data_IF_172624133963
#
_entry.id   IF_172624133963
#
_cell.length_a   1.000
_cell.length_b   1.000
_cell.length_c   1.000
_cell.angle_alpha   90.00
_cell.angle_beta   90.00
_cell.angle_gamma   90.00
#
_symmetry.space_group_name_H-M   'P 1'
#
loop_
_entity.id
_entity.type
_entity.pdbx_description
1 polymer ?
#
# COMPACT_ATOMS: atom_id res chain seq x y z
N UNK A 1 8.51 9.51 63.15
CA UNK A 1 7.72 8.54 61.81
C UNK A 1 8.54 8.29 61.05
N UNK A 2 8.01 6.74 60.82
CA UNK A 2 9.74 5.97 59.77
C UNK A 2 9.28 5.57 58.45
N UNK A 3 9.12 6.27 57.27
CA UNK A 3 8.38 5.62 56.28
C UNK A 3 9.20 4.07 56.04
N UNK A 4 8.62 3.14 55.90
CA UNK A 4 9.27 1.85 55.38
C UNK A 4 8.61 1.61 53.61
N UNK A 5 9.36 2.18 52.88
CA UNK A 5 9.29 1.97 51.29
C UNK A 5 10.03 1.23 51.25
N UNK A 6 9.60 -0.44 51.36
CA UNK A 6 10.35 -1.39 50.72
C UNK A 6 10.12 -1.52 49.27
N UNK A 7 11.06 -0.93 48.47
CA UNK A 7 11.47 -0.96 47.35
C UNK A 7 11.61 -2.73 46.53
N UNK A 8 10.57 -3.10 46.44
CA UNK A 8 10.52 -4.56 46.12
C UNK A 8 11.71 -4.30 44.65
N UNK A 9 12.61 -4.90 44.47
CA UNK A 9 13.28 -5.31 43.01
C UNK A 9 12.79 -6.20 42.81
N UNK A 10 12.69 -6.05 41.09
CA UNK A 10 12.11 -7.03 40.13
C UNK A 10 13.31 -8.21 40.10
N UNK A 11 12.97 -9.63 40.17
CA UNK A 11 14.13 -10.78 39.74
C UNK A 11 14.43 -11.13 38.23
N UNK A 12 15.67 -11.34 38.60
CA UNK A 12 16.22 -12.05 37.09
C UNK A 12 15.16 -12.67 36.49
N UNK A 13 14.53 -13.58 37.08
CA UNK A 13 13.35 -14.88 36.87
C UNK A 13 12.62 -14.50 35.99
N UNK A 14 11.64 -13.46 36.66
CA UNK A 14 10.71 -12.77 36.11
C UNK A 14 11.10 -11.94 34.91
N UNK A 15 12.03 -11.36 34.91
CA UNK A 15 12.54 -10.88 33.37
C UNK A 15 12.54 -11.45 32.38
N UNK A 16 13.59 -13.04 32.64
CA UNK A 16 13.87 -13.94 31.18
C UNK A 16 12.47 -14.62 31.27
N UNK A 17 11.88 -15.01 32.01
CA UNK A 17 10.59 -15.30 31.43
C UNK A 17 9.35 -14.32 30.29
N UNK A 18 9.68 -13.34 30.33
CA UNK A 18 8.62 -12.19 29.85
C UNK A 18 9.51 -12.07 28.93
N UNK A 19 10.66 -11.78 28.57
CA UNK A 19 11.73 -12.61 27.21
C UNK A 19 11.04 -12.89 26.18
N UNK A 20 10.79 -14.25 26.88
CA UNK A 20 10.80 -15.54 26.10
C UNK A 20 9.28 -15.55 25.59
N UNK A 21 8.39 -15.54 26.34
CA UNK A 21 6.95 -15.29 26.12
C UNK A 21 6.99 -13.90 24.52
N UNK A 22 7.18 -12.82 25.23
CA UNK A 22 7.61 -11.42 24.29
C UNK A 22 8.61 -12.08 22.91
N UNK A 23 9.18 -12.91 22.80
CA UNK A 23 10.14 -13.46 21.83
C UNK A 23 9.67 -14.37 21.01
N UNK A 24 8.53 -15.41 21.59
CA UNK A 24 7.86 -16.46 20.78
C UNK A 24 6.57 -15.68 20.34
N UNK A 25 5.92 -14.74 20.82
CA UNK A 25 5.08 -14.26 20.35
C UNK A 25 5.35 -13.59 19.01
N UNK A 26 6.52 -12.39 19.58
CA UNK A 26 7.18 -11.39 17.85
C UNK A 26 7.45 -12.81 17.08
N UNK A 27 8.32 -13.62 17.13
CA UNK A 27 8.97 -14.59 16.06
C UNK A 27 7.48 -15.07 15.38
N UNK A 28 5.86 -15.12 15.61
CA UNK A 28 5.23 -15.39 14.81
C UNK A 28 4.20 -14.80 14.33
N UNK A 29 4.68 -13.17 15.36
CA UNK A 29 3.78 -11.90 14.77
C UNK A 29 4.64 -11.43 13.48
N UNK A 30 5.64 -11.56 13.36
CA UNK A 30 6.04 -10.73 11.95
C UNK A 30 6.09 -11.33 10.90
N UNK A 31 6.39 -12.33 10.65
CA UNK A 31 6.03 -12.90 9.36
C UNK A 31 4.35 -12.88 9.04
N UNK A 32 3.57 -12.64 10.16
CA UNK A 32 2.29 -12.96 9.41
C UNK A 32 1.98 -11.53 9.64
N UNK A 33 2.59 -10.52 9.63
CA UNK A 33 2.44 -9.11 9.50
C UNK A 33 2.78 -8.36 8.21
N UNK A 34 3.80 -9.16 7.83
CA UNK A 34 4.59 -9.09 6.76
C UNK A 34 3.40 -9.53 5.54
N UNK A 35 2.89 -10.85 5.71
CA UNK A 35 1.90 -11.19 4.53
C UNK A 35 0.71 -9.98 4.67
N UNK A 36 -0.01 -9.53 6.10
CA UNK A 36 -1.19 -8.79 5.22
C UNK A 36 -0.62 -7.56 5.24
N UNK A 37 0.56 -6.94 5.51
CA UNK A 37 1.40 -5.73 4.93
C UNK A 37 0.67 -5.64 3.31
N UNK A 38 1.67 -7.00 2.64
CA UNK A 38 1.95 -7.37 1.58
C UNK A 38 0.53 -7.72 0.27
N UNK A 39 -0.75 -7.94 1.64
CA UNK A 39 -1.95 -7.78 0.46
C UNK A 39 -2.80 -6.28 0.23
N UNK A 40 -2.27 -6.16 1.93
CA UNK A 40 -2.60 -4.81 1.73
C UNK A 40 -2.59 -3.48 0.76
N UNK A 41 -0.99 -3.39 0.51
CA UNK A 41 -0.43 -3.05 -0.37
C UNK A 41 -0.84 -3.29 -1.99
N UNK A 42 -1.18 -4.65 -1.96
CA UNK A 42 -1.24 -4.91 -3.51
C UNK A 42 -3.28 -4.50 -3.61
N UNK A 43 -3.94 -4.43 -2.45
CA UNK A 43 -5.52 -4.11 -2.87
C UNK A 43 -5.19 -2.65 -3.04
N UNK A 44 -4.24 -1.81 -2.33
CA UNK A 44 -4.35 -0.38 -2.52
C UNK A 44 -4.02 -0.30 -4.07
N UNK A 45 -2.82 -0.94 -4.51
CA UNK A 45 -2.11 -0.78 -6.19
C UNK A 45 -3.84 -1.20 -6.79
N UNK A 46 -4.16 -1.93 -6.64
CA UNK A 46 -5.09 -2.52 -7.70
C UNK A 46 -6.46 -1.19 -7.31
N UNK A 47 -6.78 -0.51 -6.55
CA UNK A 47 -7.49 0.49 -6.20
C UNK A 47 -7.34 1.70 -7.21
N UNK A 48 -6.06 1.94 -6.88
CA UNK A 48 -5.32 2.98 -7.90
C UNK A 48 -5.64 2.73 -9.12
N UNK A 49 -5.47 1.59 -9.71
CA UNK A 49 -5.49 1.31 -11.13
C UNK A 49 -6.87 1.21 -11.59
N UNK A 50 -8.02 0.77 -10.75
CA UNK A 50 -9.12 1.32 -11.10
C UNK A 50 -9.37 2.80 -11.28
N UNK A 51 -9.19 3.41 -10.08
CA UNK A 51 -9.24 4.79 -10.22
C UNK A 51 -8.31 5.43 -11.88
N UNK A 52 -7.24 5.11 -12.19
CA UNK A 52 -6.82 5.38 -13.18
C UNK A 52 -7.32 4.95 -15.00
N UNK A 53 -8.29 3.53 -14.71
CA UNK A 53 -9.04 2.92 -15.43
C UNK A 53 -10.23 3.78 -15.46
N UNK A 54 -11.15 3.89 -14.76
CA UNK A 54 -12.18 4.76 -15.06
C UNK A 54 -11.87 6.11 -15.40
N UNK A 55 -10.65 6.93 -14.99
CA UNK A 55 -10.42 8.06 -15.28
C UNK A 55 -10.23 8.19 -16.53
N UNK A 56 -9.67 7.47 -17.48
CA UNK A 56 -9.24 7.29 -18.75
C UNK A 56 -10.30 6.62 -19.62
N UNK A 57 -11.22 5.66 -19.16
CA UNK A 57 -12.62 5.60 -19.78
C UNK A 57 -13.40 6.76 -19.71
N UNK A 58 -13.27 8.01 -18.84
CA UNK A 58 -14.30 9.39 -19.11
C UNK A 58 -13.57 9.90 -19.90
N UNK A 59 -12.22 9.85 -19.67
CA UNK A 59 -11.71 10.69 -20.75
C UNK A 59 -11.79 10.44 -22.20
N UNK A 60 -11.92 9.00 -22.34
CA UNK A 60 -12.15 8.65 -24.12
C UNK A 60 -13.75 8.89 -24.57
N UNK A 61 -14.10 8.66 -23.76
CA UNK A 61 -16.00 9.28 -23.52
C UNK A 61 -15.88 10.45 -24.44
N UNK A 62 -15.48 11.91 -23.31
CA UNK A 62 -15.23 12.82 -23.70
C UNK A 62 -14.56 13.49 -25.45
N UNK A 63 -13.17 13.10 -25.65
CA UNK A 63 -12.78 13.60 -26.60
C UNK A 63 -12.75 12.30 -27.67
N UNK A 64 -13.31 11.17 -27.72
CA UNK A 64 -13.54 10.57 -28.52
C UNK A 64 -11.90 9.44 -28.68
N UNK A 65 -10.96 9.39 -28.26
CA UNK A 65 -9.58 8.92 -28.25
C UNK A 65 -9.78 7.99 -27.64
N UNK A 66 -8.62 6.85 -28.41
CA UNK A 66 -8.25 6.01 -27.63
C UNK A 66 -7.49 5.51 -27.13
N UNK A 67 -6.60 6.51 -26.76
CA UNK A 67 -5.29 6.43 -26.11
C UNK A 67 -4.95 7.64 -25.31
N UNK A 68 -4.35 7.68 -24.24
CA UNK A 68 -4.38 8.51 -22.86
C UNK A 68 -3.08 8.40 -22.52
N UNK A 69 -2.19 9.59 -21.94
CA UNK A 69 -1.16 9.86 -21.38
C UNK A 69 -1.42 9.94 -19.97
N UNK A 70 -0.95 9.30 -18.87
CA UNK A 70 -1.18 9.45 -17.47
C UNK A 70 -0.97 10.97 -16.86
N UNK A 71 -0.54 11.79 -17.46
CA UNK A 71 -0.47 13.42 -17.32
C UNK A 71 -1.76 14.29 -17.50
N UNK A 72 -2.30 13.37 -18.17
CA UNK A 72 -3.85 14.13 -18.66
C UNK A 72 -4.68 13.75 -17.90
N UNK A 73 -4.45 12.36 -17.20
CA UNK A 73 -5.58 12.06 -16.13
C UNK A 73 -5.37 12.52 -14.91
N UNK A 74 -4.12 12.62 -14.57
CA UNK A 74 -3.53 12.87 -13.31
C UNK A 74 -2.64 14.25 -12.39
N UNK A 75 -3.21 14.94 -12.01
CA UNK A 75 -2.92 16.21 -11.51
C UNK A 75 -3.81 17.36 -10.83
N UNK A 76 -3.30 18.27 -10.22
CA UNK A 76 -4.07 19.15 -9.35
C UNK A 76 -4.81 19.93 -9.90
N UNK A 77 -5.23 19.78 -11.67
CA UNK A 77 -5.76 21.13 -12.27
C UNK A 77 -7.40 20.51 -12.33
N UNK A 78 -8.11 21.31 -12.31
CA UNK A 78 -9.84 21.08 -12.36
C UNK A 78 -9.62 20.47 -13.92
N UNK A 79 -9.27 20.09 -14.64
CA UNK A 79 -9.17 19.41 -15.60
C UNK A 79 -8.88 18.08 -15.90
N UNK A 80 -8.01 17.35 -14.33
CA UNK A 80 -7.79 16.11 -14.17
C UNK A 80 -9.01 15.56 -13.45
N UNK A 81 -9.03 14.36 -13.59
CA UNK A 81 -10.14 12.96 -13.35
C UNK A 81 -9.33 12.72 -11.72
N UNK A 82 -8.09 12.70 -11.66
CA UNK A 82 -8.08 12.42 -10.25
C UNK A 82 -6.56 13.34 -10.07
N UNK A 83 -6.96 13.53 -8.59
CA UNK A 83 -5.78 14.68 -8.04
C UNK A 83 -4.50 14.46 -7.83
N UNK A 84 -4.45 13.12 -7.48
CA UNK A 84 -3.19 12.12 -7.77
C UNK A 84 -3.17 10.75 -6.99
N UNK A 85 -2.12 10.36 -7.81
CA UNK A 85 -1.98 8.55 -7.56
C UNK A 85 -0.92 8.25 -6.76
N UNK A 86 -1.04 7.90 -5.03
CA UNK A 86 0.30 8.07 -4.16
C UNK A 86 0.59 6.67 -4.19
N UNK A 87 1.92 6.62 -4.35
CA UNK A 87 3.01 5.22 -4.47
C UNK A 87 2.53 4.52 -2.91
N UNK A 88 2.35 3.36 -2.53
CA UNK A 88 2.00 2.81 -1.80
C UNK A 88 3.09 1.97 -1.25
N UNK A 89 3.72 0.79 -2.42
CA UNK A 89 4.66 -0.20 -2.27
C UNK A 89 6.40 0.21 -3.32
N UNK A 90 6.18 1.53 -3.90
CA UNK A 90 6.98 1.74 -4.69
C UNK A 90 7.47 1.57 -6.51
N UNK A 91 5.61 1.34 -6.58
CA UNK A 91 5.45 0.38 -7.91
C UNK A 91 5.32 2.10 -9.26
N UNK A 92 5.91 1.85 -10.07
CA UNK A 92 5.47 2.14 -11.32
C UNK A 92 4.51 1.61 -12.05
N UNK A 93 3.04 2.70 -11.85
CA UNK A 93 2.21 2.66 -13.02
C UNK A 93 2.76 3.10 -14.54
N UNK A 94 1.63 2.30 -15.68
CA UNK A 94 1.82 2.71 -16.85
C UNK A 94 1.76 4.42 -17.09
N UNK A 95 2.38 4.91 -18.14
CA UNK A 95 2.06 6.14 -18.84
C UNK A 95 1.13 6.71 -20.15
N UNK A 96 0.87 5.70 -20.23
CA UNK A 96 0.10 5.72 -21.38
C UNK A 96 -1.33 4.45 -21.22
N UNK A 97 -2.51 4.65 -21.26
CA UNK A 97 -3.80 3.99 -21.17
C UNK A 97 -4.19 3.91 -22.71
N UNK A 98 -4.62 2.59 -23.14
CA UNK A 98 -5.11 2.40 -24.19
C UNK A 98 -7.19 2.27 -23.65
N UNK A 99 -7.60 2.21 -24.60
CA UNK A 99 -9.05 2.01 -24.26
C UNK A 99 -9.34 0.69 -24.61
N UNK A 100 -9.66 -0.28 -23.44
CA UNK A 100 -9.85 -1.58 -23.26
C UNK A 100 -8.87 -2.34 -23.36
N UNK A 101 -7.77 -1.64 -23.15
CA UNK A 101 -6.32 -2.53 -22.50
C UNK A 101 -6.45 -2.60 -20.94
N UNK A 102 -5.42 -3.75 -20.49
CA UNK A 102 -5.29 -3.86 -19.28
C UNK A 102 -4.32 -3.08 -18.66
N UNK A 103 -4.63 -2.21 -17.30
CA UNK A 103 -4.15 -0.86 -16.58
C UNK A 103 -3.11 -2.24 -15.60
N UNK A 104 -1.78 -1.98 -15.94
CA UNK A 104 -0.53 -2.39 -15.22
C UNK A 104 0.02 -1.57 -13.95
N UNK A 105 0.44 -2.22 -12.58
CA UNK A 105 1.31 -1.69 -12.47
C UNK A 105 2.87 -2.28 -12.22
N UNK A 106 3.90 -2.02 -11.85
CA UNK A 106 5.41 -2.48 -12.04
C UNK A 106 5.92 -2.25 -10.87
N UNK A 107 6.56 -3.46 -10.62
CA UNK A 107 7.60 -3.26 -9.26
C UNK A 107 6.37 -3.10 -7.72
N UNK A 108 5.81 -3.50 -7.60
CA UNK A 108 5.23 -3.47 -6.59
C UNK A 108 5.51 -4.09 -5.51
N UNK A 109 6.46 -3.50 -4.59
CA UNK A 109 7.41 -3.59 -3.48
C UNK A 109 8.29 -4.25 -4.09
N UNK A 110 8.96 -3.74 -5.30
CA UNK A 110 10.35 -4.30 -6.10
C UNK A 110 10.54 -5.85 -6.67
N UNK A 111 9.11 -6.14 -6.57
CA UNK A 111 9.07 -7.74 -7.62
C UNK A 111 7.52 -8.17 -8.23
N UNK A 112 6.91 -6.87 -7.36
CA UNK A 112 5.13 -7.73 -8.24
C UNK A 112 4.68 -7.05 -9.04
N UNK A 113 3.86 -7.70 -10.39
CA UNK A 113 3.19 -6.47 -11.05
C UNK A 113 1.59 -7.09 -10.80
N UNK A 114 1.23 -5.79 -10.39
CA UNK A 114 -0.22 -5.98 -10.39
C UNK A 114 -0.97 -5.47 -12.14
N UNK A 115 -2.21 -6.15 -12.08
CA UNK A 115 -2.85 -5.95 -13.28
C UNK A 115 -4.51 -5.34 -13.55
N UNK A 116 -5.12 -4.46 -14.15
CA UNK A 116 -6.41 -4.28 -13.45
C UNK A 116 -7.18 -4.49 -14.91
N UNK A 117 -7.80 -5.20 -15.19
CA UNK A 117 -8.45 -5.28 -16.48
C UNK A 117 -9.72 -4.93 -16.18
N UNK A 118 -10.03 -3.28 -16.96
CA UNK A 118 -11.17 -2.39 -17.75
C UNK A 118 -12.51 -3.08 -18.38
#
# INVERSE_FOLDING_TARGET
MKNNNSSKGFTLVEIMIVVVIIGLLAAMAIPAFQKVRASSQDKAVLNNLRQLGSAADQYFLENGVSEVTSSSLVGTNSSNYIKSVQTVAGETYVTTLEQGAAVTAFDVAGARTITYNN
#
